data_IF_944360278774
#
_entry.id   IF_944360278774
#
_cell.length_a   1.000
_cell.length_b   1.000
_cell.length_c   1.000
_cell.angle_alpha   90.00
_cell.angle_beta   90.00
_cell.angle_gamma   90.00
#
_symmetry.space_group_name_H-M   'P 1'
#
loop_
_entity.id
_entity.type
_entity.pdbx_description
1 polymer ?
#
# COMPACT_ATOMS: atom_id res chain seq x y z
N UNK A 1 -10.00 -5.22 -6.62
CA UNK A 1 -9.10 -3.99 -6.76
C UNK A 1 -8.70 -3.77 -4.89
N UNK A 2 -7.66 -2.54 -5.10
CA UNK A 2 -6.70 -2.83 -3.32
C UNK A 2 -8.01 -1.95 -2.41
N UNK A 3 -7.50 -2.54 -1.66
CA UNK A 3 -7.85 -1.68 -0.46
C UNK A 3 -7.60 -0.46 -0.12
N UNK A 4 -7.69 0.32 0.75
CA UNK A 4 -7.46 1.89 1.46
C UNK A 4 -5.74 1.70 1.91
N UNK A 5 -5.53 0.62 1.72
CA UNK A 5 -3.95 0.72 2.44
C UNK A 5 -3.22 -0.63 1.60
N UNK A 6 -3.66 -0.40 0.46
CA UNK A 6 -2.84 -0.97 -0.78
C UNK A 6 -3.00 -2.28 -0.68
N UNK A 7 -3.57 -2.70 0.09
CA UNK A 7 -3.46 -4.26 0.65
C UNK A 7 -4.45 -4.96 -0.94
N UNK A 8 -4.13 -5.83 -1.52
CA UNK A 8 -5.23 -6.97 -2.38
C UNK A 8 -5.76 -7.80 -1.24
N UNK A 9 -6.88 -8.78 -2.64
CA UNK A 9 -7.86 -9.65 -2.09
C UNK A 9 -6.60 -10.80 -1.92
N UNK A 10 -5.23 -11.05 -2.22
CA UNK A 10 -3.97 -11.98 -1.89
C UNK A 10 -3.78 -11.34 -1.05
N UNK A 11 -3.60 -12.03 -0.40
CA UNK A 11 -2.56 -12.07 1.03
C UNK A 11 -0.82 -11.84 0.83
N UNK A 12 -0.11 -10.87 1.20
CA UNK A 12 0.93 -10.17 0.58
C UNK A 12 0.98 -9.58 -0.50
N UNK A 13 -0.15 -9.46 -1.10
CA UNK A 13 0.23 -8.56 -2.32
C UNK A 13 -0.44 -7.10 -2.03
N UNK A 14 0.42 -6.52 -2.79
CA UNK A 14 0.25 -4.54 -2.40
C UNK A 14 0.06 -4.10 -3.85
N UNK A 15 -0.64 -3.27 -4.02
CA UNK A 15 -0.96 -2.53 -5.40
C UNK A 15 -1.26 -0.94 -4.62
N UNK A 16 0.09 0.16 -4.84
CA UNK A 16 -0.09 1.48 -5.14
C UNK A 16 0.23 2.00 -6.11
N UNK A 17 -0.52 3.76 -5.81
CA UNK A 17 -0.12 4.59 -7.59
C UNK A 17 -1.29 4.48 -8.35
N UNK A 18 -1.71 5.12 -9.38
CA UNK A 18 -2.66 5.57 -10.55
C UNK A 18 -3.41 4.10 -10.67
N UNK A 19 -2.78 2.77 -10.63
CA UNK A 19 -3.59 1.45 -10.74
C UNK A 19 -4.48 1.05 -9.19
N UNK A 20 -4.17 2.02 -8.62
CA UNK A 20 -5.59 1.84 -7.37
C UNK A 20 -6.25 3.33 -7.13
N UNK A 21 -5.65 4.19 -7.60
CA UNK A 21 -6.47 5.71 -7.46
C UNK A 21 -7.25 5.98 -8.65
N UNK A 22 -6.81 5.25 -9.85
CA UNK A 22 -7.59 5.62 -11.08
C UNK A 22 -6.72 6.71 -11.22
N UNK A 23 -7.06 7.71 -12.45
CA UNK A 23 -6.32 8.84 -13.41
C UNK A 23 -6.15 10.11 -12.57
N UNK A 24 -5.39 9.99 -11.08
CA UNK A 24 -4.76 10.52 -10.06
C UNK A 24 -4.22 11.58 -10.96
N UNK A 25 -3.96 12.57 -9.89
CA UNK A 25 -2.55 13.29 -10.16
C UNK A 25 -1.23 12.99 -9.56
N UNK A 26 0.24 13.18 -9.76
CA UNK A 26 1.34 12.12 -9.52
C UNK A 26 1.14 12.45 -7.56
N UNK A 27 0.89 13.32 -7.12
CA UNK A 27 0.41 13.41 -5.60
C UNK A 27 -0.05 12.84 -5.46
N UNK A 28 -1.68 12.18 -5.45
CA UNK A 28 -2.24 11.19 -5.13
C UNK A 28 -1.57 9.70 -5.37
N UNK A 29 -0.54 9.38 -6.40
CA UNK A 29 -0.62 8.34 -6.77
C UNK A 29 0.94 8.38 -5.51
N UNK A 30 1.65 9.32 -5.40
CA UNK A 30 2.72 9.24 -4.13
C UNK A 30 2.18 8.87 -3.14
N UNK A 31 1.24 9.16 -2.59
CA UNK A 31 0.57 9.22 -1.64
C UNK A 31 -0.28 7.88 -1.37
N UNK A 32 -0.56 7.21 -2.60
CA UNK A 32 -0.86 5.86 -2.52
C UNK A 32 -0.24 4.88 -2.52
N UNK A 33 1.29 4.87 -2.62
CA UNK A 33 2.70 4.45 -2.40
C UNK A 33 2.98 4.44 -1.71
N UNK A 34 3.17 4.97 -0.69
CA UNK A 34 3.75 5.18 0.49
C UNK A 34 2.63 4.55 1.17
N UNK A 35 0.86 4.49 1.08
CA UNK A 35 0.22 3.89 2.58
C UNK A 35 0.78 2.05 1.88
N UNK A 36 0.80 1.97 0.25
CA UNK A 36 1.19 0.52 -0.04
C UNK A 36 2.42 0.13 1.12
N UNK A 37 3.47 0.98 0.79
CA UNK A 37 4.77 0.33 1.30
C UNK A 37 4.72 0.17 3.03
N UNK A 38 4.20 1.53 4.02
CA UNK A 38 4.04 1.28 5.04
C UNK A 38 3.44 -0.43 5.31
N UNK A 39 2.14 -1.07 4.48
CA UNK A 39 1.55 -1.79 4.75
C UNK A 39 2.39 -3.00 4.24
N UNK A 40 3.26 -3.03 3.35
CA UNK A 40 3.86 -4.17 2.97
C UNK A 40 5.26 -4.19 4.10
N UNK A 41 5.41 -3.18 4.53
CA UNK A 41 6.62 -2.99 5.81
C UNK A 41 5.86 -3.81 7.29
N UNK A 42 4.70 -3.37 7.58
CA UNK A 42 4.01 -4.03 8.74
C UNK A 42 3.42 -5.23 8.64
N UNK A 43 3.93 -5.94 7.16
CA UNK A 43 3.14 -7.44 6.76
C UNK A 43 4.68 -8.06 6.82
N UNK A 44 5.54 -7.88 6.20
CA UNK A 44 7.08 -7.96 6.41
C UNK A 44 7.43 -7.83 8.04
N UNK A 45 7.26 -7.07 8.83
CA UNK A 45 7.73 -7.01 10.21
C UNK A 45 6.93 -7.54 11.31
N UNK A 46 5.76 -8.35 10.80
CA UNK A 46 5.04 -8.99 11.48
C UNK A 46 5.16 -8.80 13.01
N UNK A 47 4.50 -8.31 13.92
CA UNK A 47 4.51 -8.03 15.19
C UNK A 47 6.16 -8.05 16.34
N UNK A 48 6.98 -7.26 15.50
CA UNK A 48 8.31 -7.91 15.40
C UNK A 48 9.72 -6.36 15.79
N UNK A 49 9.15 -5.79 15.73
CA UNK A 49 9.72 -4.42 16.58
C UNK A 49 9.90 -3.32 16.50
N UNK A 50 8.78 -2.62 18.53
CA UNK A 50 9.91 -2.57 19.46
C UNK A 50 10.62 -1.01 18.38
N UNK A 51 10.55 -0.44 19.21
CA UNK A 51 11.52 1.51 18.91
C UNK A 51 10.49 2.36 17.59
#
# INVERSE_FOLDING_TARGET
>A
VADKNGATSIPGVFAGGDIVTGAATVILAMGAGKVAARSIHQYLMGDGHTE
#
